data_IF_425084349453
#
_entry.id   IF_425084349453
#
_cell.length_a   1.000
_cell.length_b   1.000
_cell.length_c   1.000
_cell.angle_alpha   90.00
_cell.angle_beta   90.00
_cell.angle_gamma   90.00
#
_symmetry.space_group_name_H-M   'P 1'
#
loop_
_entity.id
_entity.type
_entity.pdbx_description
1 polymer ?
#
# COMPACT_ATOMS: atom_id res chain seq x y z
N UNK A 1 6.65 13.58 -1.76
CA UNK A 1 7.62 12.01 -0.92
C UNK A 1 7.31 11.61 -0.43
N UNK A 2 6.27 11.72 1.30
CA UNK A 2 6.10 10.76 1.92
C UNK A 2 5.23 10.00 1.34
N UNK A 3 3.74 10.10 0.17
CA UNK A 3 2.92 9.48 -0.62
C UNK A 3 3.48 8.43 -0.65
N UNK A 4 4.94 8.78 -1.78
CA UNK A 4 5.52 8.14 -2.84
C UNK A 4 6.03 6.73 -1.95
N UNK A 5 7.28 7.29 -1.15
CA UNK A 5 7.29 6.50 0.40
C UNK A 5 6.84 5.76 0.41
N UNK A 6 5.46 6.01 1.08
CA UNK A 6 4.37 4.48 1.35
C UNK A 6 3.97 3.75 0.07
N UNK A 7 3.85 4.30 -1.09
CA UNK A 7 3.46 3.86 -1.77
C UNK A 7 4.40 2.52 -2.66
N UNK A 8 5.96 2.57 -2.44
CA UNK A 8 6.34 2.06 -2.83
C UNK A 8 6.93 0.65 -1.92
N UNK A 9 7.08 1.20 -0.88
CA UNK A 9 6.79 0.34 0.50
C UNK A 9 5.79 -0.61 0.17
N UNK A 10 4.60 -0.29 -0.03
CA UNK A 10 3.08 -1.30 -0.07
C UNK A 10 3.51 -2.26 -1.90
N UNK A 11 4.24 -1.54 -2.56
CA UNK A 11 4.54 -2.73 -4.14
C UNK A 11 5.23 -3.68 -3.61
N UNK A 12 6.07 -4.11 -2.76
CA UNK A 12 7.48 -4.74 -1.89
C UNK A 12 6.45 -6.31 -1.87
N UNK A 13 6.37 -6.95 -2.29
CA UNK A 13 5.93 -8.66 -1.65
C UNK A 13 6.42 -8.79 -0.47
N UNK A 14 7.62 -8.54 -0.09
CA UNK A 14 7.85 -9.05 1.36
C UNK A 14 7.31 -8.38 2.49
N UNK A 15 6.79 -6.84 1.70
CA UNK A 15 5.98 -5.78 3.00
C UNK A 15 4.20 -6.10 2.83
N UNK A 16 4.12 -7.14 2.30
CA UNK A 16 2.92 -7.21 2.17
C UNK A 16 1.81 -7.14 3.36
N UNK A 17 2.56 -7.20 4.75
CA UNK A 17 1.46 -7.05 5.77
C UNK A 17 1.47 -5.89 5.81
N UNK A 18 2.15 -4.86 5.35
CA UNK A 18 2.29 -3.40 5.73
C UNK A 18 0.32 -2.81 5.10
N UNK A 19 0.31 -4.13 4.41
CA UNK A 19 -1.29 -3.29 3.89
C UNK A 19 -2.28 -3.79 5.03
N UNK A 20 -2.21 -4.50 5.90
CA UNK A 20 -3.08 -4.80 6.80
C UNK A 20 -2.81 -3.48 8.01
N UNK A 21 -4.50 -3.32 8.27
CA UNK A 21 -4.72 -1.84 8.85
C UNK A 21 -3.86 -1.53 10.49
N UNK A 22 -3.42 -2.31 11.02
CA UNK A 22 -2.73 -2.17 12.35
C UNK A 22 -1.25 -1.42 12.12
N UNK A 23 -1.13 -1.49 10.48
CA UNK A 23 0.28 -0.76 10.24
C UNK A 23 0.25 0.77 9.48
N UNK A 24 -1.21 1.37 9.56
CA UNK A 24 -1.56 2.19 8.76
C UNK A 24 -0.89 3.22 9.39
N UNK A 25 -1.46 3.73 10.33
CA UNK A 25 -0.68 4.77 11.14
C UNK A 25 0.98 5.03 11.28
N UNK A 26 1.52 3.67 11.37
CA UNK A 26 2.65 3.65 11.61
C UNK A 26 3.62 3.71 10.56
N UNK A 27 2.94 3.36 9.18
CA UNK A 27 3.40 3.37 8.27
C UNK A 27 3.44 4.80 7.50
N UNK A 28 2.01 5.81 7.95
CA UNK A 28 2.16 6.83 7.75
C UNK A 28 2.98 7.77 8.29
N UNK A 29 3.71 7.69 9.68
CA UNK A 29 4.21 8.18 10.59
C UNK A 29 5.29 8.49 9.78
N UNK A 30 5.75 6.90 9.54
CA UNK A 30 7.60 6.82 9.01
C UNK A 30 7.40 7.39 7.32
N UNK A 31 6.48 7.26 6.63
CA UNK A 31 6.44 7.77 5.54
C UNK A 31 6.86 9.68 5.58
N UNK A 32 5.90 10.01 6.44
CA UNK A 32 6.34 11.19 6.64
C UNK A 32 7.92 11.71 7.29
N UNK A 33 8.28 11.03 8.16
CA UNK A 33 9.56 11.18 9.32
C UNK A 33 10.45 10.99 7.82
N UNK A 34 10.75 9.91 6.77
CA UNK A 34 11.69 9.77 6.44
C UNK A 34 11.97 10.45 5.28
N UNK A 35 10.38 11.13 4.36
CA UNK A 35 10.28 11.80 3.37
C UNK A 35 10.95 13.56 4.40
N UNK A 36 10.83 13.96 5.33
CA UNK A 36 11.18 15.45 6.39
C UNK A 36 12.85 15.00 6.01
N UNK A 37 13.12 13.61 6.60
CA UNK A 37 14.87 13.54 6.93
C UNK A 37 15.83 13.65 5.35
N UNK A 38 14.81 12.63 3.93
CA UNK A 38 15.79 12.98 2.88
C UNK A 38 15.75 14.78 2.64
N UNK A 39 14.05 15.65 2.29
CA UNK A 39 14.58 16.64 2.64
C UNK A 39 15.83 17.86 3.17
N UNK A 40 15.45 17.31 4.04
CA UNK A 40 16.63 17.94 5.28
C UNK A 40 17.49 17.85 5.14
N UNK A 41 18.29 16.10 4.73
CA UNK A 41 19.68 15.81 4.34
C UNK A 41 19.93 16.61 2.90
N UNK A 42 18.77 16.79 2.02
CA UNK A 42 19.41 17.02 0.72
C UNK A 42 19.16 18.44 0.38
N UNK A 43 18.87 19.08 1.50
CA UNK A 43 19.42 20.52 1.40
C UNK A 43 20.10 20.55 2.40
N UNK A 44 20.49 20.05 3.33
CA UNK A 44 22.28 20.33 3.85
C UNK A 44 23.37 19.75 3.21
N UNK A 45 22.98 19.09 2.28
CA UNK A 45 23.89 18.36 1.00
C UNK A 45 24.45 19.80 0.03
N UNK A 46 23.64 20.74 -0.07
CA UNK A 46 23.48 21.91 -0.68
C UNK A 46 24.39 23.00 0.18
N UNK A 47 24.63 22.95 1.44
CA UNK A 47 25.32 23.77 2.49
C UNK A 47 26.94 23.76 2.04
N UNK A 48 27.77 25.02 2.83
CA UNK A 48 29.04 24.57 2.43
C UNK A 48 28.89 24.20 4.44
N UNK A 49 30.41 23.34 4.85
CA UNK A 49 30.56 23.09 6.01
C UNK A 49 30.67 23.96 7.21
N UNK A 50 30.54 25.17 7.11
CA UNK A 50 30.92 26.60 8.01
C UNK A 50 29.00 26.71 8.12
N UNK A 51 28.25 26.95 6.77
CA UNK A 51 27.08 26.78 6.86
C UNK A 51 26.38 25.64 7.62
N UNK A 52 26.42 24.77 7.04
CA UNK A 52 25.83 23.24 7.95
C UNK A 52 25.99 23.03 9.39
N UNK A 53 27.43 23.71 10.29
CA UNK A 53 27.83 23.20 11.34
C UNK A 53 27.20 24.36 12.37
N UNK A 54 26.20 25.46 11.65
CA UNK A 54 25.89 26.45 12.88
C UNK A 54 25.10 27.63 11.30
N UNK A 55 23.74 27.71 12.23
CA UNK A 55 22.61 28.79 11.82
C UNK A 55 22.90 30.05 12.16
N UNK A 56 22.72 31.05 11.73
CA UNK A 56 22.19 32.39 12.24
C UNK A 56 21.85 32.93 13.56
N UNK A 57 21.07 30.98 14.10
CA UNK A 57 20.67 31.60 15.56
C UNK A 57 21.49 30.63 16.63
N UNK A 58 22.03 29.93 15.97
CA UNK A 58 23.31 28.84 16.85
C UNK A 58 22.47 27.55 17.07
N UNK A 59 21.87 27.41 16.28
CA UNK A 59 20.97 25.89 16.08
C UNK A 59 22.31 25.00 15.14
N UNK A 60 22.72 24.01 15.97
CA UNK A 60 23.54 22.92 14.58
C UNK A 60 22.39 22.00 13.92
N UNK A 61 22.90 22.33 12.67
CA UNK A 61 21.91 21.52 11.60
C UNK A 61 22.43 20.43 11.96
N UNK A 62 23.08 19.69 12.41
CA UNK A 62 23.64 18.47 12.21
C UNK A 62 23.30 17.63 13.37
N UNK A 63 22.44 18.42 14.11
CA UNK A 63 21.64 18.01 15.57
C UNK A 63 20.24 17.83 15.12
N UNK A 64 19.58 18.54 14.09
CA UNK A 64 18.30 18.29 13.99
C UNK A 64 18.96 17.27 12.62
N UNK A 65 19.49 16.82 11.83
CA UNK A 65 19.46 15.87 10.84
C UNK A 65 19.43 14.47 11.95
N UNK A 66 20.51 14.38 12.82
CA UNK A 66 20.58 13.54 13.63
C UNK A 66 19.45 13.22 14.49
N UNK A 67 18.57 13.94 15.25
CA UNK A 67 16.97 14.21 15.52
C UNK A 67 15.95 13.37 14.29
N UNK A 68 16.02 13.69 13.56
CA UNK A 68 15.26 13.06 12.22
C UNK A 68 15.67 11.40 11.52
N UNK A 69 17.07 11.25 11.55
CA UNK A 69 17.66 10.06 11.54
C UNK A 69 17.64 8.89 12.43
N UNK A 70 17.50 9.86 13.59
CA UNK A 70 16.77 8.78 14.91
C UNK A 70 15.49 8.30 15.14
N UNK A 71 14.65 9.26 14.45
CA UNK A 71 13.15 9.31 14.55
C UNK A 71 12.68 8.37 13.68
N UNK A 72 13.15 8.67 12.21
CA UNK A 72 12.63 7.42 11.26
C UNK A 72 13.54 6.07 11.57
N UNK A 73 14.62 5.85 11.89
CA UNK A 73 15.10 4.68 12.19
C UNK A 73 14.10 3.89 12.93
N UNK A 74 13.90 4.67 14.32
CA UNK A 74 12.90 4.10 15.00
C UNK A 74 11.52 3.33 14.34
N UNK A 75 11.03 4.25 13.72
CA UNK A 75 9.85 4.47 12.93
C UNK A 75 9.85 3.04 12.12
N UNK A 76 10.95 2.88 11.36
CA UNK A 76 11.23 1.71 10.51
C UNK A 76 11.78 0.39 11.40
N UNK A 77 12.36 0.29 12.52
CA UNK A 77 12.70 -0.39 13.41
C UNK A 77 10.92 -1.54 13.79
N UNK A 78 9.95 -0.25 14.60
CA UNK A 78 8.88 -0.75 14.85
C UNK A 78 7.91 -1.43 13.57
N UNK A 79 8.19 -0.67 12.35
CA UNK A 79 7.65 -1.51 10.72
C UNK A 79 8.40 -2.73 10.22
N UNK A 80 9.28 -3.01 11.49
CA UNK A 80 10.29 -4.12 10.79
C UNK A 80 11.06 -4.07 9.73
N UNK A 81 11.27 -2.85 9.50
CA UNK A 81 12.40 -2.47 8.34
C UNK A 81 14.00 -2.28 8.57
N UNK A 82 14.18 -2.48 10.09
CA UNK A 82 15.20 -2.71 10.00
C UNK A 82 16.34 -4.03 10.22
N UNK A 83 17.37 -4.27 9.89
CA UNK A 83 18.07 -5.48 10.24
C UNK A 83 17.51 -6.40 11.11
N UNK A 84 17.59 -5.67 12.67
CA UNK A 84 17.71 -6.39 13.80
C UNK A 84 15.99 -5.77 14.05
N UNK A 85 15.27 -6.50 13.40
CA UNK A 85 13.77 -6.56 14.28
C UNK A 85 13.55 -6.97 15.59
N UNK A 86 12.99 -6.52 16.77
CA UNK A 86 12.49 -6.93 18.04
C UNK A 86 11.48 -8.30 17.82
N UNK A 87 11.56 -9.64 18.55
CA UNK A 87 10.91 -11.12 18.53
C UNK A 87 9.01 -10.15 18.43
N UNK A 88 8.70 -9.20 19.18
CA UNK A 88 7.65 -9.03 19.24
C UNK A 88 6.87 -7.86 17.89
N UNK A 89 7.93 -7.51 16.94
CA UNK A 89 7.76 -6.94 16.07
C UNK A 89 7.57 -8.08 15.07
N UNK A 90 8.60 -9.16 15.34
CA UNK A 90 8.62 -10.50 14.38
C UNK A 90 6.64 -11.03 14.53
N UNK A 91 6.32 -11.32 15.94
CA UNK A 91 5.01 -11.77 16.07
C UNK A 91 3.93 -10.92 15.13
N UNK A 92 3.98 -9.70 15.72
CA UNK A 92 3.12 -8.56 14.74
C UNK A 92 2.78 -8.97 13.28
N UNK A 93 4.10 -8.80 12.72
CA UNK A 93 4.34 -8.88 11.29
C UNK A 93 3.62 -10.16 11.12
N UNK A 94 4.19 -11.30 11.73
CA UNK A 94 3.66 -13.15 11.57
C UNK A 94 1.97 -12.77 11.38
N UNK A 95 1.09 -12.16 12.60
CA UNK A 95 -0.23 -12.42 12.23
C UNK A 95 -0.93 -11.36 11.53
N UNK A 96 -0.03 -9.98 11.24
CA UNK A 96 -0.70 -9.36 10.07
C UNK A 96 -0.48 -10.07 8.78
N UNK A 97 0.33 -10.84 8.14
CA UNK A 97 0.58 -11.81 7.44
C UNK A 97 -0.71 -12.83 7.22
N UNK A 98 -0.99 -13.50 8.10
CA UNK A 98 -2.23 -14.58 8.63
C UNK A 98 -3.55 -13.43 8.29
N UNK A 99 -3.72 -12.12 9.06
CA UNK A 99 -4.92 -11.12 8.45
C UNK A 99 -4.96 -11.20 6.91
N UNK A 100 -3.56 -10.68 6.50
CA UNK A 100 -3.66 -10.28 4.85
C UNK A 100 -4.19 -11.29 3.98
N UNK A 101 -3.82 -12.65 4.12
CA UNK A 101 -3.96 -13.88 3.53
C UNK A 101 -5.44 -14.08 3.83
N UNK A 102 -5.91 -14.30 5.19
CA UNK A 102 -7.39 -14.85 5.00
C UNK A 102 -8.39 -13.77 4.31
N UNK A 103 -8.06 -11.92 4.66
CA UNK A 103 -8.35 -10.91 3.74
C UNK A 103 -8.73 -11.11 2.22
N UNK A 104 -7.61 -11.69 1.51
CA UNK A 104 -7.94 -12.30 0.17
C UNK A 104 -8.15 -13.02 -0.22
N UNK A 105 -8.51 -14.70 0.55
CA UNK A 105 -8.82 -15.42 0.49
C UNK A 105 -10.50 -15.25 0.35
N UNK A 106 -10.70 -14.34 1.46
CA UNK A 106 -12.51 -13.89 1.88
C UNK A 106 -12.52 -13.40 0.10
N UNK A 107 -11.42 -12.30 -0.37
CA UNK A 107 -11.95 -11.58 -1.01
C UNK A 107 -12.40 -12.19 -2.46
N UNK A 108 -11.15 -12.81 -2.61
CA UNK A 108 -11.51 -14.55 -3.44
C UNK A 108 -12.84 -15.32 -3.60
N UNK A 109 -13.07 -15.44 -2.59
CA UNK A 109 -13.99 -16.27 -2.72
C UNK A 109 -15.61 -15.38 -3.21
N UNK A 110 -15.34 -14.44 -2.69
CA UNK A 110 -17.00 -13.51 -2.97
C UNK A 110 -16.81 -12.84 -4.63
N UNK A 111 -15.66 -13.29 -5.08
CA UNK A 111 -15.53 -12.66 -6.17
C UNK A 111 -16.25 -13.81 -6.89
N UNK A 112 -15.49 -15.33 -6.60
CA UNK A 112 -16.21 -16.51 -7.38
C UNK A 112 -17.66 -17.01 -7.23
N UNK A 113 -18.02 -16.59 -5.79
CA UNK A 113 -19.26 -16.32 -6.14
C UNK A 113 -20.18 -15.30 -6.94
N UNK A 114 -19.96 -13.97 -7.14
CA UNK A 114 -20.06 -13.15 -7.59
C UNK A 114 -20.57 -13.75 -8.84
N UNK A 115 -19.04 -13.93 -9.59
CA UNK A 115 -18.89 -14.43 -10.99
C UNK A 115 -19.88 -16.01 -11.36
N UNK A 116 -19.99 -16.53 -10.73
CA UNK A 116 -21.26 -17.64 -10.88
C UNK A 116 -22.51 -17.48 -10.23
N UNK A 117 -22.77 -16.27 -9.83
CA UNK A 117 -23.77 -15.82 -10.12
C UNK A 117 -23.95 -15.27 -10.84
N UNK A 118 -23.47 -14.33 -12.03
CA UNK A 118 -23.64 -13.46 -13.15
C UNK A 118 -23.81 -15.07 -14.81
N UNK A 119 -22.79 -16.02 -14.23
CA UNK A 119 -23.00 -16.96 -14.82
C UNK A 119 -23.95 -17.61 -14.96
N UNK A 120 -24.35 -17.40 -13.85
CA UNK A 120 -26.12 -18.94 -13.65
C UNK A 120 -27.13 -17.48 -14.54
N UNK A 121 -27.06 -15.83 -14.40
CA UNK A 121 -27.72 -15.44 -14.97
C UNK A 121 -28.10 -15.57 -16.12
N UNK A 122 -26.58 -15.67 -16.71
CA UNK A 122 -26.38 -15.35 -18.50
C UNK A 122 -26.76 -16.82 -18.87
N UNK A 123 -26.62 -17.69 -18.48
CA UNK A 123 -27.41 -19.46 -19.00
C UNK A 123 -28.84 -19.36 -18.84
N UNK A 124 -29.73 -18.73 -17.77
CA UNK A 124 -30.37 -19.02 -17.62
C UNK A 124 -31.12 -17.89 -18.60
N UNK A 125 -30.96 -16.90 -18.98
CA UNK A 125 -31.45 -15.63 -20.07
C UNK A 125 -30.88 -16.40 -21.60
N UNK A 126 -30.14 -17.66 -21.79
CA UNK A 126 -29.61 -18.11 -23.06
C UNK A 126 -30.89 -19.49 -23.16
N UNK A 127 -31.25 -20.07 -22.39
CA UNK A 127 -32.43 -20.80 -22.20
C UNK A 127 -33.54 -19.90 -22.07
N UNK A 128 -33.77 -18.35 -22.00
CA UNK A 128 -34.95 -17.95 -22.19
C UNK A 128 -34.96 -16.94 -23.31
N UNK A 129 -33.75 -17.52 -24.48
CA UNK A 129 -34.28 -16.72 -25.86
C UNK A 129 -35.31 -17.28 -26.93
N UNK A 130 -36.55 -16.36 -26.76
CA UNK A 130 -38.13 -16.81 -27.24
C UNK A 130 -37.22 -17.50 -28.53
N UNK A 131 -37.50 -18.50 -28.83
CA UNK A 131 -37.45 -19.49 -30.31
C UNK A 131 -38.42 -18.83 -31.47
N UNK A 132 -39.88 -18.03 -30.62
CA UNK A 132 -40.75 -17.27 -31.46
C UNK A 132 -39.92 -15.49 -32.24
N UNK A 133 -39.21 -15.76 -33.12
CA UNK A 133 -39.52 -14.48 -34.12
C UNK A 133 -39.60 -16.13 -35.48
N UNK A 134 -40.97 -15.67 -36.26
CA UNK A 134 -40.90 -16.12 -37.25
C UNK A 134 -40.37 -15.52 -38.35
N UNK A 135 -39.33 -15.90 -39.20
CA UNK A 135 -39.03 -15.08 -40.10
C UNK A 135 -39.89 -14.59 -41.12
N UNK A 136 -41.02 -13.37 -41.09
CA UNK A 136 -41.33 -12.84 -42.39
C UNK A 136 -40.59 -12.66 -43.49
N UNK A 137 -40.01 -13.44 -43.71
CA UNK A 137 -39.85 -12.91 -45.35
C UNK A 137 -40.52 -13.37 -46.48
N UNK A 138 -40.70 -11.94 -46.53
CA UNK A 138 -41.07 -12.46 -48.43
C UNK A 138 -42.33 -12.90 -48.85
N UNK A 139 -43.50 -12.22 -49.33
CA UNK A 139 -43.84 -11.78 -50.39
C UNK A 139 -45.03 -13.25 -51.51
N UNK A 140 -45.88 -12.60 -51.51
CA UNK A 140 -46.82 -13.45 -52.29
C UNK A 140 -48.15 -12.60 -52.61
N UNK A 141 -48.04 -12.24 -53.61
CA UNK A 141 -49.20 -11.22 -53.77
C UNK A 141 -49.98 -12.58 -54.75
N UNK A 142 -51.22 -12.41 -54.82
CA UNK A 142 -52.24 -12.89 -55.96
C UNK A 142 -53.03 -11.89 -55.67
#
# INVERSE_FOLDING_TARGET
MAKQIRADLLRVPELDYLADSSFTDLLFAFSVAEARERVFVEWMDGLSIEEAASDARGTPHLETARELMVRSSRLAARLGLAPDVPEDVREQIRDARTRVALKRERKAQKKAEADALVDAFRRARVVHRPTDQPDSAAGGWL
#
